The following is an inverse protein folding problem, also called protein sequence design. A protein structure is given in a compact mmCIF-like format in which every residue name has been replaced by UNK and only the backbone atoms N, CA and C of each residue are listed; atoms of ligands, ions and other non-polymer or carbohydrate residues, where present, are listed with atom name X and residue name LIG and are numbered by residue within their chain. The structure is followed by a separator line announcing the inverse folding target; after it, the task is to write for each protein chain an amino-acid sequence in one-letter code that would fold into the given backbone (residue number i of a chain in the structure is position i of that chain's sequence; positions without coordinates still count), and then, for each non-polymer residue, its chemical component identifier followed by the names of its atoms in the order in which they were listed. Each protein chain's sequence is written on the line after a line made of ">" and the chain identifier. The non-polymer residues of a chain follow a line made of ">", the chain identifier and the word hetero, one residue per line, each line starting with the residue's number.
data_IF_342487148453
#
_entry.id   IF_342487148453
#
_cell.length_a   1.000
_cell.length_b   1.000
_cell.length_c   1.000
_cell.angle_alpha   90.00
_cell.angle_beta   90.00
_cell.angle_gamma   90.00
#
_symmetry.space_group_name_H-M   'P 1'
#
loop_
_entity.id
_entity.type
_entity.pdbx_description
1 polymer ?
#
# COMPACT_ATOMS: atom_id res chain seq x y z
N UNK A 1 -7.88 3.04 -7.75
CA UNK A 1 -7.29 3.27 -9.46
C UNK A 1 -5.96 2.38 -8.94
N UNK A 2 -6.18 1.87 -10.29
CA UNK A 2 -4.80 0.81 -10.22
C UNK A 2 -3.09 1.66 -9.73
N UNK A 3 -2.72 1.34 -9.21
CA UNK A 3 -1.37 2.02 -8.79
C UNK A 3 -0.06 1.38 -9.81
N UNK A 4 -0.02 -0.21 -10.00
CA UNK A 4 0.91 -0.91 -10.84
C UNK A 4 0.61 -2.14 -10.50
N UNK A 5 1.44 -3.07 -11.36
CA UNK A 5 1.95 -4.71 -11.22
C UNK A 5 3.67 -4.96 -11.25
N UNK A 6 3.90 -5.79 -10.27
CA UNK A 6 5.54 -5.93 -10.26
C UNK A 6 5.79 -6.89 -9.81
N UNK A 7 6.71 -8.13 -10.29
CA UNK A 7 7.25 -9.31 -9.96
C UNK A 7 7.97 -9.20 -8.41
N UNK A 8 7.88 -10.01 -7.73
CA UNK A 8 8.75 -9.82 -6.39
C UNK A 8 8.80 -11.41 -5.93
N UNK A 9 9.90 -11.03 -5.31
CA UNK A 9 10.35 -12.72 -4.51
C UNK A 9 9.64 -12.99 -3.57
N UNK A 10 9.16 -13.46 -3.22
CA UNK A 10 9.01 -14.36 -1.49
C UNK A 10 9.51 -14.73 -0.86
N UNK A 11 9.39 -14.41 0.65
CA UNK A 11 10.59 -14.79 1.68
C UNK A 11 10.32 -16.02 2.26
N UNK A 12 9.53 -16.87 1.73
CA UNK A 12 9.11 -18.11 2.00
C UNK A 12 9.46 -19.07 1.72
N UNK A 13 9.19 -19.16 -0.26
CA UNK A 13 9.37 -20.16 -0.99
C UNK A 13 10.51 -19.99 -2.43
N UNK A 14 10.98 -18.62 -2.41
CA UNK A 14 12.39 -18.42 -3.29
C UNK A 14 11.56 -18.06 -4.80
N UNK A 15 10.48 -18.55 -5.31
CA UNK A 15 9.38 -18.29 -6.40
C UNK A 15 9.17 -17.32 -6.48
N UNK A 16 8.79 -16.28 -7.75
CA UNK A 16 8.44 -15.37 -8.32
C UNK A 16 7.25 -14.89 -8.19
N UNK A 17 6.73 -13.88 -7.80
CA UNK A 17 4.91 -14.04 -7.82
C UNK A 17 5.03 -12.18 -8.72
N UNK A 18 3.58 -12.34 -8.96
CA UNK A 18 3.53 -11.21 -9.50
C UNK A 18 2.08 -10.64 -8.12
N UNK A 19 2.38 -9.04 -8.31
CA UNK A 19 1.99 -8.26 -7.54
C UNK A 19 1.00 -7.07 -7.58
N UNK A 20 -0.37 -6.77 -7.82
CA UNK A 20 -1.08 -5.65 -8.37
C UNK A 20 -1.23 -4.60 -7.23
N UNK A 21 -1.21 -3.86 -7.24
CA UNK A 21 -1.88 -2.78 -5.99
C UNK A 21 -2.58 -1.66 -6.91
N UNK A 22 -3.93 -1.71 -5.83
CA UNK A 22 -5.00 -0.19 -6.14
C UNK A 22 -5.16 0.39 -4.74
N UNK A 23 -5.46 1.75 -5.12
CA UNK A 23 -5.70 2.81 -4.01
C UNK A 23 -7.17 2.45 -3.92
N UNK A 24 -7.48 2.64 -2.78
CA UNK A 24 -9.02 2.44 -2.05
C UNK A 24 -9.31 3.79 -1.12
N UNK A 25 -10.04 4.31 -1.31
CA UNK A 25 -10.28 5.42 -0.22
C UNK A 25 -11.47 4.79 0.67
N UNK A 26 -10.95 5.02 1.97
CA UNK A 26 -11.33 4.01 3.04
C UNK A 26 -12.44 5.00 3.67
N UNK A 27 -14.13 4.97 3.66
CA UNK A 27 -14.78 6.04 4.07
C UNK A 27 -14.99 5.12 5.74
N UNK A 28 -14.82 4.23 6.74
CA UNK A 28 -15.36 3.23 7.47
C UNK A 28 -14.09 2.48 7.99
N UNK A 29 -13.69 2.69 9.46
CA UNK A 29 -12.69 1.55 9.74
C UNK A 29 -13.48 0.67 10.74
N UNK A 30 -13.97 -0.32 10.35
CA UNK A 30 -14.66 -1.36 11.86
C UNK A 30 -13.37 -1.79 12.76
N UNK A 31 -14.16 -1.57 14.10
CA UNK A 31 -13.36 -2.00 15.29
C UNK A 31 -12.81 -3.26 15.68
N UNK A 32 -13.46 -4.27 15.11
CA UNK A 32 -13.35 -5.83 14.80
C UNK A 32 -12.88 -6.41 13.30
N UNK A 33 -11.84 -6.58 13.11
CA UNK A 33 -11.48 -7.21 11.58
C UNK A 33 -10.99 -8.82 12.21
N UNK A 34 -11.18 -9.56 10.64
CA UNK A 34 -10.84 -11.18 10.86
C UNK A 34 -8.77 -11.14 11.85
N UNK A 35 -7.98 -10.23 11.16
CA UNK A 35 -6.65 -10.57 11.94
C UNK A 35 -6.67 -9.47 12.77
N UNK A 36 -7.61 -8.94 13.64
CA UNK A 36 -6.74 -7.99 14.60
C UNK A 36 -6.21 -8.33 15.83
N UNK A 37 -6.09 -9.48 16.29
CA UNK A 37 -5.16 -10.09 17.15
C UNK A 37 -3.94 -10.65 16.75
N UNK A 38 -3.70 -10.95 15.48
CA UNK A 38 -2.20 -11.58 15.13
C UNK A 38 -1.74 -9.92 14.47
N UNK A 39 -2.67 -8.83 14.10
CA UNK A 39 -1.89 -7.19 13.37
C UNK A 39 -2.38 -6.18 13.70
N UNK A 40 -1.20 -5.39 13.65
CA UNK A 40 -1.65 -3.90 13.80
C UNK A 40 -1.76 -3.55 12.95
N UNK A 41 -2.59 -2.36 12.78
CA UNK A 41 -3.43 -1.38 11.79
C UNK A 41 -2.96 -0.01 12.73
N UNK A 42 -2.72 0.73 11.71
CA UNK A 42 -2.48 2.21 12.17
C UNK A 42 -2.59 3.08 10.67
N UNK A 43 -2.65 4.56 11.14
CA UNK A 43 -3.07 5.46 10.02
C UNK A 43 -1.57 6.26 10.45
N UNK A 44 -0.83 6.44 9.07
CA UNK A 44 -0.12 7.11 9.16
C UNK A 44 0.03 7.83 8.12
N UNK A 45 0.89 9.10 7.92
CA UNK A 45 1.27 10.13 7.10
C UNK A 45 2.21 9.56 5.64
N UNK A 46 1.81 10.39 4.34
CA UNK A 46 2.75 9.57 3.67
C UNK A 46 4.37 9.51 3.79
N UNK A 47 4.70 10.62 4.58
CA UNK A 47 6.60 10.45 5.02
C UNK A 47 6.60 9.23 6.22
N UNK A 48 5.81 9.22 7.07
CA UNK A 48 6.11 7.56 8.01
C UNK A 48 5.68 6.40 7.01
N UNK A 49 4.81 6.61 5.99
CA UNK A 49 4.34 5.89 5.02
C UNK A 49 6.01 5.40 4.27
N UNK A 50 6.58 6.22 3.48
CA UNK A 50 7.73 6.16 2.99
C UNK A 50 9.08 5.08 3.76
N UNK A 51 9.23 5.71 4.70
CA UNK A 51 9.96 5.03 6.12
C UNK A 51 9.90 3.17 6.29
N UNK A 52 8.36 2.81 6.39
CA UNK A 52 8.23 1.93 6.67
C UNK A 52 8.07 0.95 5.40
N UNK A 53 7.91 1.45 4.10
CA UNK A 53 8.09 0.59 2.81
C UNK A 53 9.08 0.29 2.68
N UNK A 54 9.09 -1.30 3.04
CA UNK A 54 10.53 -1.97 2.99
C UNK A 54 10.67 -2.20 1.32
N UNK A 55 10.21 -2.38 0.42
CA UNK A 55 10.62 -3.05 -1.07
C UNK A 55 10.37 -1.70 -2.07
N UNK A 56 10.85 -1.31 -2.85
CA UNK A 56 11.24 -0.45 -3.75
C UNK A 56 9.80 -0.43 -4.58
N UNK A 57 9.34 -1.61 -5.07
CA UNK A 57 7.54 -1.44 -5.83
C UNK A 57 6.48 -0.80 -4.17
N UNK A 58 6.84 -0.69 -3.36
CA UNK A 58 5.85 -0.85 -2.19
C UNK A 58 6.07 0.99 -2.07
N UNK A 59 6.93 1.36 -2.40
CA UNK A 59 7.60 2.93 -2.17
C UNK A 59 6.98 3.43 -3.61
N UNK A 60 7.41 3.21 -4.72
CA UNK A 60 6.78 3.48 -6.05
C UNK A 60 5.41 3.55 -6.05
N UNK A 61 4.23 1.98 -5.71
CA UNK A 61 3.27 2.66 -5.26
C UNK A 61 2.86 3.87 -4.69
N UNK A 62 3.02 4.16 -3.54
CA UNK A 62 3.19 5.18 -3.14
C UNK A 62 3.30 6.24 -3.27
N UNK A 63 4.21 6.59 -4.06
CA UNK A 63 4.77 8.01 -4.79
C UNK A 63 3.80 8.22 -6.05
N UNK A 64 2.95 7.03 -6.48
CA UNK A 64 1.88 7.15 -7.58
C UNK A 64 0.45 7.75 -7.05
N UNK A 65 0.58 6.79 -5.54
CA UNK A 65 -0.74 7.63 -4.79
C UNK A 65 -0.74 8.96 -4.76
N UNK A 66 0.31 9.32 -4.15
CA UNK A 66 0.22 10.60 -3.85
C UNK A 66 0.41 11.34 -4.96
N UNK A 67 0.86 11.32 -5.96
CA UNK A 67 0.57 11.95 -7.23
C UNK A 67 -0.65 12.38 -8.25
N UNK A 68 -1.11 10.91 -7.81
CA UNK A 68 -3.10 10.82 -7.96
C UNK A 68 -3.49 11.60 -7.62
N UNK A 69 -3.49 11.79 -6.40
CA UNK A 69 -4.06 12.84 -5.09
C UNK A 69 -4.02 14.26 -5.12
N UNK A 70 -2.84 14.25 -5.27
CA UNK A 70 -2.57 16.06 -5.97
C UNK A 70 -3.20 16.43 -7.26
N UNK A 71 -2.87 15.86 -8.17
CA UNK A 71 -3.98 15.71 -9.39
C UNK A 71 -5.13 15.94 -9.01
N UNK A 72 -6.10 15.11 -8.19
CA UNK A 72 -7.49 15.03 -8.09
C UNK A 72 -7.65 16.63 -7.31
N UNK A 73 -7.21 16.67 -6.11
CA UNK A 73 -7.43 18.05 -5.93
C UNK A 73 -6.79 19.43 -5.89
N UNK A 74 -6.25 19.42 -7.07
CA UNK A 74 -6.17 20.47 -7.85
C UNK A 74 -7.15 20.51 -9.25
N UNK A 75 -7.95 19.62 -9.79
CA UNK A 75 -8.78 19.18 -10.62
C UNK A 75 -10.82 19.47 -10.09
#
# INVERSE_FOLDING_TARGET
>A
SELGNWIFQSKRYGTPYEGFMFSLLVKEQLEFWPEKDVRRRSWMTVEEARDVCQYAWMKEALEKLVSLQLFTDLS
#
